data_IF_333837666488
#
_entry.id   IF_333837666488
#
_cell.length_a   1.000
_cell.length_b   1.000
_cell.length_c   1.000
_cell.angle_alpha   90.00
_cell.angle_beta   90.00
_cell.angle_gamma   90.00
#
_symmetry.space_group_name_H-M   'P 1'
#
loop_
_entity.id
_entity.type
_entity.pdbx_description
1 polymer ?
#
# COMPACT_ATOMS: atom_id res chain seq x y z
N UNK A 1 -17.87 -61.79 -23.98
CA UNK A 1 -17.52 -61.51 -24.93
C UNK A 1 -16.80 -60.26 -24.72
N UNK A 2 -15.16 -60.38 -24.86
CA UNK A 2 -14.40 -59.56 -24.32
C UNK A 2 -13.85 -58.32 -25.07
N UNK A 3 -13.92 -56.96 -25.06
CA UNK A 3 -13.32 -56.09 -26.05
C UNK A 3 -12.56 -55.11 -25.06
N UNK A 4 -11.48 -55.60 -25.64
CA UNK A 4 -9.71 -54.94 -25.34
C UNK A 4 -9.69 -53.94 -26.39
N UNK A 5 -9.83 -52.57 -25.96
CA UNK A 5 -9.60 -51.46 -26.28
C UNK A 5 -8.42 -51.09 -26.85
N UNK A 6 -7.36 -50.94 -27.98
CA UNK A 6 -6.23 -50.58 -28.47
C UNK A 6 -5.63 -48.94 -27.96
N UNK A 7 -4.56 -49.14 -27.00
CA UNK A 7 -4.01 -47.75 -26.88
C UNK A 7 -3.02 -47.49 -28.58
N UNK A 8 -2.92 -46.50 -28.78
CA UNK A 8 -2.13 -46.41 -29.88
C UNK A 8 -1.67 -44.74 -29.85
N UNK A 9 -0.34 -44.99 -29.16
CA UNK A 9 0.56 -43.72 -28.62
C UNK A 9 1.70 -43.59 -29.98
N UNK A 10 1.17 -42.66 -30.22
CA UNK A 10 1.77 -41.50 -31.48
C UNK A 10 2.99 -40.93 -31.19
N UNK A 11 4.22 -41.27 -30.74
CA UNK A 11 5.64 -40.04 -30.80
C UNK A 11 6.00 -39.78 -31.79
N UNK A 12 5.96 -38.60 -31.83
CA UNK A 12 6.45 -37.72 -33.13
C UNK A 12 8.20 -37.01 -32.41
N UNK A 13 8.81 -37.50 -33.19
CA UNK A 13 10.36 -36.64 -32.89
C UNK A 13 10.14 -34.94 -32.87
N UNK A 14 10.45 -34.49 -31.60
CA UNK A 14 10.69 -32.94 -31.40
C UNK A 14 12.10 -32.29 -31.70
N UNK A 15 12.38 -32.04 -32.75
CA UNK A 15 13.72 -31.26 -32.99
C UNK A 15 14.12 -30.01 -32.43
N UNK A 16 15.50 -30.79 -31.49
CA UNK A 16 16.55 -29.71 -30.47
C UNK A 16 16.97 -28.44 -31.68
N UNK A 17 15.97 -27.27 -31.29
CA UNK A 17 17.27 -25.78 -31.74
C UNK A 17 17.75 -25.98 -31.06
N UNK A 18 19.24 -25.43 -31.64
CA UNK A 18 20.07 -24.79 -30.95
C UNK A 18 20.46 -22.76 -30.55
N UNK A 19 19.85 -22.72 -29.41
CA UNK A 19 19.86 -21.44 -29.23
C UNK A 19 21.19 -20.81 -28.68
N UNK A 20 21.62 -20.20 -29.32
CA UNK A 20 23.16 -19.42 -29.47
C UNK A 20 22.46 -18.06 -28.16
N UNK A 21 23.48 -18.39 -27.09
CA UNK A 21 23.48 -17.62 -26.25
C UNK A 21 24.33 -16.10 -26.61
N UNK A 22 23.26 -14.87 -26.45
CA UNK A 22 23.51 -13.77 -26.90
C UNK A 22 23.57 -13.03 -25.32
N UNK A 23 24.75 -12.83 -24.52
CA UNK A 23 25.04 -12.93 -23.16
C UNK A 23 24.67 -11.13 -22.85
N UNK A 24 23.25 -10.69 -22.43
CA UNK A 24 23.04 -9.47 -21.86
C UNK A 24 23.79 -8.93 -20.75
N UNK A 25 24.83 -7.44 -21.51
CA UNK A 25 25.58 -7.01 -20.06
C UNK A 25 25.03 -6.77 -19.24
N UNK A 26 25.68 -6.46 -17.84
CA UNK A 26 24.66 -6.20 -16.62
C UNK A 26 23.97 -5.00 -16.43
N UNK A 27 23.27 -5.01 -16.09
CA UNK A 27 22.47 -3.23 -15.65
C UNK A 27 23.08 -2.88 -15.20
N UNK A 28 23.28 -1.63 -15.49
CA UNK A 28 24.02 -0.70 -14.47
C UNK A 28 22.77 -0.12 -13.43
N UNK A 29 23.27 -0.24 -12.10
CA UNK A 29 22.23 0.49 -11.14
C UNK A 29 22.13 2.08 -11.46
N UNK A 30 21.03 2.49 -11.52
CA UNK A 30 20.46 4.30 -11.62
C UNK A 30 21.18 4.77 -10.36
N UNK A 31 21.82 5.69 -10.40
CA UNK A 31 21.51 6.58 -8.93
C UNK A 31 20.71 7.12 -8.24
N UNK A 32 19.83 6.77 -7.36
CA UNK A 32 18.56 7.28 -6.38
C UNK A 32 19.35 8.41 -6.07
N UNK A 33 18.13 9.65 -6.68
CA UNK A 33 18.21 10.87 -6.31
C UNK A 33 18.76 11.06 -4.98
N UNK A 34 19.89 11.59 -4.07
CA UNK A 34 20.10 11.76 -2.86
C UNK A 34 19.17 13.39 -2.45
N UNK A 35 18.51 13.59 -2.03
CA UNK A 35 18.26 14.80 -1.41
C UNK A 35 19.40 15.30 -1.05
N UNK A 36 19.51 16.58 -1.35
CA UNK A 36 21.40 17.17 -1.03
C UNK A 36 20.88 18.18 0.24
N UNK A 37 20.92 17.31 1.53
CA UNK A 37 20.73 17.61 2.28
C UNK A 37 21.61 18.97 3.10
N UNK A 38 22.88 19.27 2.42
CA UNK A 38 23.70 20.29 2.27
C UNK A 38 23.00 21.60 2.06
N UNK A 39 22.11 21.61 1.08
CA UNK A 39 21.36 22.44 0.55
C UNK A 39 20.22 23.27 1.56
N UNK A 40 19.73 21.94 1.90
CA UNK A 40 18.78 22.40 3.44
C UNK A 40 19.14 23.20 4.44
N UNK A 41 20.35 22.71 4.89
CA UNK A 41 20.94 23.22 6.25
C UNK A 41 21.51 24.59 5.95
N UNK A 42 21.76 24.90 4.60
CA UNK A 42 22.26 25.79 3.80
C UNK A 42 21.16 27.48 4.44
N UNK A 43 19.98 27.00 3.45
CA UNK A 43 18.60 27.68 3.50
C UNK A 43 18.51 27.74 4.87
N UNK A 44 18.32 27.14 6.59
CA UNK A 44 18.18 27.35 7.40
C UNK A 44 19.17 27.91 7.87
N UNK A 45 20.40 28.32 7.99
CA UNK A 45 21.29 29.06 8.40
C UNK A 45 21.17 30.29 7.77
N UNK A 46 21.06 30.28 6.52
CA UNK A 46 20.25 31.77 5.84
C UNK A 46 19.25 32.70 6.66
N UNK A 47 18.22 31.42 6.56
CA UNK A 47 16.66 32.04 7.47
C UNK A 47 17.32 32.67 9.17
N UNK A 48 18.04 31.59 9.78
CA UNK A 48 18.70 32.38 11.01
C UNK A 48 19.75 33.95 10.91
N UNK A 49 20.37 33.88 10.32
CA UNK A 49 21.40 34.94 10.02
C UNK A 49 20.44 36.16 10.06
N UNK A 50 19.25 36.07 8.90
CA UNK A 50 18.40 36.81 8.23
C UNK A 50 17.33 37.77 9.43
N UNK A 51 17.09 36.75 10.56
CA UNK A 51 16.18 36.70 11.81
C UNK A 51 17.26 37.97 12.91
N UNK A 52 18.41 37.30 13.08
CA UNK A 52 19.08 37.93 13.90
C UNK A 52 19.32 39.51 13.04
N UNK A 53 20.06 39.60 12.00
CA UNK A 53 19.74 40.63 11.58
C UNK A 53 18.65 41.86 11.92
N UNK A 54 17.22 41.26 11.59
CA UNK A 54 16.14 42.21 12.31
C UNK A 54 15.78 42.69 13.49
N UNK A 55 16.44 41.54 14.72
CA UNK A 55 16.24 42.20 16.07
C UNK A 55 17.57 41.93 16.86
N UNK A 56 18.40 43.14 16.40
CA UNK A 56 19.92 42.68 17.27
C UNK A 56 19.46 43.42 18.56
N UNK A 57 20.01 42.44 19.55
CA UNK A 57 19.66 42.73 21.00
C UNK A 57 18.93 41.86 22.26
N UNK A 58 18.23 40.64 21.25
CA UNK A 58 17.36 40.05 22.62
C UNK A 58 18.40 38.50 22.83
N UNK A 59 18.75 39.02 23.92
CA UNK A 59 19.50 38.14 24.69
C UNK A 59 19.34 36.73 25.36
N UNK A 60 17.87 35.83 24.98
CA UNK A 60 17.12 35.92 25.57
C UNK A 60 16.55 34.37 24.31
N UNK A 61 17.87 34.46 23.69
CA UNK A 61 17.47 33.16 22.94
C UNK A 61 18.02 31.50 23.58
N UNK A 62 17.76 30.62 23.72
CA UNK A 62 18.33 29.45 24.52
C UNK A 62 19.16 28.38 23.22
N UNK A 63 20.23 28.13 23.41
CA UNK A 63 20.91 27.66 22.61
C UNK A 63 20.61 27.06 21.72
N UNK A 64 19.94 26.80 20.41
CA UNK A 64 19.10 26.22 19.81
C UNK A 64 19.88 24.88 18.83
N UNK A 65 21.49 25.01 19.09
CA UNK A 65 22.06 24.16 18.32
C UNK A 65 21.66 22.68 18.87
N UNK A 66 22.02 22.08 20.32
CA UNK A 66 21.44 20.90 20.31
C UNK A 66 20.28 20.27 19.73
N UNK A 67 19.23 21.22 19.67
CA UNK A 67 17.97 20.67 19.18
C UNK A 67 18.15 20.63 17.84
N UNK A 68 18.69 21.56 17.16
CA UNK A 68 19.21 20.85 15.61
C UNK A 68 20.27 19.79 15.07
N UNK A 69 20.97 19.27 16.18
CA UNK A 69 21.77 17.64 15.62
C UNK A 69 20.69 16.98 16.04
N UNK A 70 19.43 16.85 17.22
CA UNK A 70 18.71 15.88 17.41
C UNK A 70 17.79 15.63 16.39
N UNK A 71 17.31 16.56 15.06
CA UNK A 71 16.75 16.36 14.01
C UNK A 71 16.96 15.52 13.23
N UNK A 72 18.48 15.25 13.28
CA UNK A 72 19.25 14.89 12.31
C UNK A 72 19.75 13.13 12.22
N UNK A 73 18.43 12.38 12.42
CA UNK A 73 18.44 11.07 12.35
C UNK A 73 17.14 10.50 12.47
N UNK A 74 17.44 9.91 10.85
CA UNK A 74 15.82 8.99 10.52
C UNK A 74 16.16 7.91 11.25
N UNK A 75 16.19 7.27 12.20
CA UNK A 75 15.82 6.04 12.79
C UNK A 75 14.63 5.47 12.02
N UNK A 76 14.57 4.39 11.08
CA UNK A 76 13.62 3.26 10.69
C UNK A 76 14.08 2.64 12.04
N UNK A 77 12.90 2.49 12.76
CA UNK A 77 12.61 1.35 14.07
C UNK A 77 11.03 0.22 13.08
N UNK A 78 12.51 -1.13 12.98
CA UNK A 78 11.66 -1.69 12.10
C UNK A 78 10.84 -3.00 13.41
N UNK A 79 10.94 -3.05 14.61
CA UNK A 79 10.60 -4.01 15.53
C UNK A 79 10.66 -3.68 17.21
N UNK A 80 11.10 -2.49 17.66
CA UNK A 80 11.35 -2.26 19.21
C UNK A 80 10.42 -1.20 19.23
N UNK A 81 9.25 -1.68 20.07
CA UNK A 81 8.28 -0.61 20.58
C UNK A 81 8.77 0.46 21.06
N UNK A 82 9.67 0.62 22.00
CA UNK A 82 10.86 1.97 22.38
C UNK A 82 11.04 2.47 21.50
N UNK A 83 11.88 1.83 20.51
CA UNK A 83 12.16 2.68 19.07
C UNK A 83 11.35 3.78 18.39
N UNK A 84 9.89 3.07 18.35
CA UNK A 84 8.73 3.81 17.91
C UNK A 84 8.07 4.52 18.80
N UNK A 85 8.05 4.11 19.49
CA UNK A 85 7.57 5.68 20.41
C UNK A 85 8.81 6.55 21.03
N UNK A 86 9.71 6.37 20.60
CA UNK A 86 10.99 7.63 20.87
C UNK A 86 11.08 8.45 19.71
N UNK A 87 10.67 7.52 18.77
CA UNK A 87 10.44 8.51 17.01
C UNK A 87 9.30 9.32 17.12
N UNK A 88 8.16 8.68 17.64
CA UNK A 88 6.50 9.43 17.60
C UNK A 88 6.91 10.82 18.62
N UNK A 89 7.36 10.50 19.77
CA UNK A 89 7.56 11.83 20.77
C UNK A 89 8.36 12.73 20.37
N UNK A 90 9.84 12.17 19.14
CA UNK A 90 10.76 13.16 18.17
C UNK A 90 9.73 14.27 17.66
N UNK A 91 8.72 13.04 16.91
CA UNK A 91 7.88 14.01 15.50
C UNK A 91 6.87 14.80 16.83
N UNK A 92 6.05 14.45 18.43
CA UNK A 92 5.89 15.44 18.47
C UNK A 92 6.57 16.64 18.40
N UNK A 93 7.61 16.61 19.23
CA UNK A 93 8.53 17.47 19.92
C UNK A 93 8.65 19.06 18.31
N UNK A 94 9.21 18.00 17.34
CA UNK A 94 9.36 19.01 16.43
C UNK A 94 8.02 19.65 15.95
N UNK A 95 6.62 18.97 15.68
CA UNK A 95 5.81 19.62 15.46
C UNK A 95 5.27 20.52 16.60
N UNK A 96 5.33 20.33 17.76
CA UNK A 96 5.26 21.67 18.13
C UNK A 96 6.19 23.28 18.34
N UNK A 97 7.94 22.53 17.91
CA UNK A 97 8.45 23.75 17.70
C UNK A 97 8.30 24.16 16.32
N UNK A 98 7.79 23.53 15.16
CA UNK A 98 7.78 24.25 14.17
C UNK A 98 6.25 24.83 14.01
N UNK A 99 5.09 24.58 14.75
CA UNK A 99 4.05 25.14 15.28
C UNK A 99 4.31 26.36 16.11
N UNK A 100 5.18 26.22 16.79
CA UNK A 100 5.12 27.84 17.90
C UNK A 100 6.30 28.84 16.87
N UNK A 101 7.19 28.66 16.00
CA UNK A 101 8.15 29.15 15.44
C UNK A 101 7.31 29.61 14.19
N UNK A 102 5.97 28.71 13.39
CA UNK A 102 5.36 28.96 12.47
C UNK A 102 3.93 30.39 12.79
N UNK A 103 3.60 29.97 14.09
CA UNK A 103 2.90 30.97 14.82
C UNK A 103 3.53 32.33 15.34
N UNK A 104 4.67 32.29 15.73
CA UNK A 104 5.38 33.69 15.75
C UNK A 104 5.85 34.51 14.28
N UNK A 105 5.83 33.33 13.19
CA UNK A 105 6.51 34.14 11.93
C UNK A 105 5.34 34.39 11.37
N UNK A 106 3.94 33.46 11.33
CA UNK A 106 3.06 34.59 10.42
C UNK A 106 2.23 35.30 11.40
N UNK A 107 2.30 35.44 12.44
CA UNK A 107 1.84 36.81 13.19
C UNK A 107 2.26 38.17 12.28
N UNK A 108 3.84 38.02 11.94
CA UNK A 108 4.27 38.71 11.35
C UNK A 108 4.31 39.18 10.14
N UNK A 109 3.51 37.95 9.02
CA UNK A 109 3.27 37.97 8.03
C UNK A 109 1.73 38.50 7.65
N UNK A 110 0.93 38.34 8.44
CA UNK A 110 -0.39 38.34 8.46
C UNK A 110 -0.40 40.15 8.63
N UNK A 111 0.30 40.67 9.20
CA UNK A 111 0.57 42.26 8.84
C UNK A 111 0.93 43.19 7.39
N UNK A 112 1.06 41.69 6.28
CA UNK A 112 2.00 42.23 5.50
C UNK A 112 1.27 42.15 3.92
N UNK A 113 0.55 40.83 4.24
CA UNK A 113 -0.31 40.58 3.21
C UNK A 113 -1.60 40.66 2.72
N UNK A 114 -2.16 40.92 2.59
CA UNK A 114 -3.78 41.21 1.83
C UNK A 114 -3.89 40.79 0.42
N UNK A 115 -3.63 39.47 0.66
CA UNK A 115 -3.72 38.58 -0.36
C UNK A 115 -5.60 38.24 -0.80
N UNK A 116 -5.81 38.76 -2.40
CA UNK A 116 -7.00 38.67 -3.34
C UNK A 116 -7.67 37.36 -3.26
N UNK A 117 -8.64 36.62 -2.95
CA UNK A 117 -8.71 35.21 -3.49
C UNK A 117 -8.59 33.96 -4.09
N UNK A 118 -8.04 32.96 -4.16
CA UNK A 118 -7.96 31.93 -4.75
C UNK A 118 -8.78 31.23 -4.92
N UNK A 119 -10.16 31.59 -5.97
CA UNK A 119 -10.98 31.06 -6.79
C UNK A 119 -10.60 30.04 -7.45
N UNK A 120 -10.22 28.70 -6.92
CA UNK A 120 -9.49 27.86 -8.18
C UNK A 120 -10.47 26.95 -8.97
N UNK A 121 -10.91 28.08 -10.37
CA UNK A 121 -11.47 27.88 -11.23
C UNK A 121 -10.84 26.55 -12.48
N UNK A 122 -11.17 25.26 -11.86
CA UNK A 122 -10.79 24.10 -12.72
C UNK A 122 -11.74 23.52 -13.46
N UNK A 123 -11.84 24.08 -14.56
CA UNK A 123 -12.39 23.68 -15.86
C UNK A 123 -14.01 22.49 -15.72
N UNK A 124 -15.20 23.56 -15.44
CA UNK A 124 -15.83 22.80 -16.83
C UNK A 124 -16.75 21.55 -16.66
N UNK A 125 -16.52 20.57 -16.14
CA UNK A 125 -17.56 19.60 -15.73
C UNK A 125 -18.27 19.68 -14.67
N UNK A 126 -19.69 19.85 -14.92
CA UNK A 126 -21.05 20.14 -13.69
C UNK A 126 -20.42 19.08 -12.32
N UNK A 127 -19.75 19.70 -11.72
CA UNK A 127 -19.33 19.09 -9.89
C UNK A 127 -20.77 18.55 -9.69
N UNK A 128 -20.42 17.27 -9.76
CA UNK A 128 -21.91 15.72 -9.40
C UNK A 128 -22.33 16.73 -7.96
N UNK A 129 -23.37 16.38 -7.34
CA UNK A 129 -23.90 16.36 -6.10
C UNK A 129 -22.73 16.07 -5.31
N UNK A 130 -22.18 16.52 -4.17
CA UNK A 130 -21.93 15.63 -3.06
C UNK A 130 -23.20 15.32 -1.99
N UNK A 131 -23.05 13.94 -2.24
CA UNK A 131 -24.18 13.43 -1.18
C UNK A 131 -23.33 12.59 0.08
N UNK A 132 -23.77 13.67 1.27
CA UNK A 132 -23.45 12.97 2.12
C UNK A 132 -24.32 11.91 3.33
N UNK A 133 -23.67 10.74 3.59
CA UNK A 133 -24.44 9.94 4.10
C UNK A 133 -24.65 9.93 5.35
N UNK A 134 -25.65 9.69 6.06
CA UNK A 134 -26.37 10.20 7.10
C UNK A 134 -25.54 9.31 7.86
N UNK A 135 -25.72 7.93 7.80
CA UNK A 135 -25.25 7.23 8.36
C UNK A 135 -24.16 6.90 8.75
N UNK A 136 -23.16 7.17 7.52
CA UNK A 136 -21.53 6.88 7.57
C UNK A 136 -21.05 8.60 7.81
N UNK A 137 -21.12 9.46 7.51
CA UNK A 137 -20.60 10.57 7.29
C UNK A 137 -19.52 11.03 6.07
N UNK A 138 -19.74 9.99 5.61
CA UNK A 138 -19.16 9.55 4.42
C UNK A 138 -19.63 10.72 3.18
N UNK A 139 -18.88 11.52 2.70
CA UNK A 139 -19.22 12.34 1.32
C UNK A 139 -18.95 11.79 0.38
N UNK A 140 -19.89 11.45 -1.02
CA UNK A 140 -19.36 10.69 -2.32
C UNK A 140 -19.69 11.99 -3.02
N UNK A 141 -19.38 12.05 -4.18
CA UNK A 141 -18.79 13.05 -4.86
C UNK A 141 -19.05 12.28 -6.28
N UNK A 142 -20.40 12.11 -6.98
CA UNK A 142 -20.99 10.96 -8.03
C UNK A 142 -20.35 11.80 -9.36
N UNK A 143 -19.60 11.03 -10.50
CA UNK A 143 -19.18 12.12 -11.48
C UNK A 143 -20.77 12.84 -12.60
N UNK A 144 -21.94 12.10 -12.35
CA UNK A 144 -23.28 12.30 -12.72
C UNK A 144 -24.56 12.68 -11.80
N UNK A 145 -25.21 13.67 -12.01
CA UNK A 145 -26.08 14.27 -11.19
C UNK A 145 -27.12 13.00 -10.78
N UNK A 146 -27.73 12.54 -9.58
CA UNK A 146 -28.68 11.72 -9.21
C UNK A 146 -28.46 10.21 -9.14
N UNK A 147 -26.85 9.92 -9.21
CA UNK A 147 -26.32 8.74 -9.28
C UNK A 147 -26.00 8.31 -7.69
N UNK A 148 -26.85 7.26 -6.95
CA UNK A 148 -26.76 6.53 -5.30
C UNK A 148 -25.86 5.60 -5.62
N UNK A 149 -25.51 5.97 -4.45
CA UNK A 149 -24.33 5.13 -4.08
C UNK A 149 -24.52 3.73 -3.80
N UNK A 150 -23.84 2.60 -4.31
CA UNK A 150 -24.16 1.33 -3.59
C UNK A 150 -23.94 1.02 -2.52
N UNK A 151 -25.62 0.36 -2.37
CA UNK A 151 -25.39 -0.44 -1.03
C UNK A 151 -25.23 -2.28 -1.08
N UNK A 152 -24.77 -2.53 -0.46
CA UNK A 152 -25.13 -4.15 0.33
C UNK A 152 -26.09 -4.47 0.36
N UNK A 153 -26.37 -6.22 0.35
CA UNK A 153 -28.17 -6.39 1.43
C UNK A 153 -27.96 -6.09 2.81
N UNK A 154 -27.59 -5.49 3.19
CA UNK A 154 -27.51 -4.54 4.84
C UNK A 154 -27.78 -3.35 4.56
N UNK A 155 -27.63 -2.42 3.31
CA UNK A 155 -28.25 -1.31 3.59
C UNK A 155 -26.48 -0.52 3.48
N UNK A 156 -25.57 -1.04 4.04
CA UNK A 156 -24.05 -1.08 3.79
C UNK A 156 -23.26 -0.63 2.72
N UNK A 157 -22.46 0.67 2.66
CA UNK A 157 -21.66 1.28 1.31
C UNK A 157 -20.72 0.48 0.72
N UNK A 158 -20.64 0.11 -0.55
CA UNK A 158 -19.90 -0.53 -1.03
C UNK A 158 -18.82 0.17 -1.57
N UNK A 159 -17.07 -0.23 -1.76
CA UNK A 159 -16.22 0.68 -2.06
C UNK A 159 -15.41 0.23 -2.64
N UNK A 160 -14.46 0.79 -3.49
CA UNK A 160 -13.55 0.39 -4.46
C UNK A 160 -11.94 0.84 -3.62
N UNK A 161 -11.39 0.08 -3.29
CA UNK A 161 -9.87 -0.15 -2.64
C UNK A 161 -9.18 0.76 -4.03
N UNK A 162 -9.04 1.63 -3.13
CA UNK A 162 -7.40 2.72 -3.90
C UNK A 162 -6.76 3.34 -3.28
N UNK A 163 -5.60 2.49 -2.62
CA UNK A 163 -4.53 2.75 -2.25
C UNK A 163 -5.10 2.30 -0.47
N UNK A 164 -5.31 3.51 -0.05
CA UNK A 164 -5.14 3.28 1.48
C UNK A 164 -6.53 3.86 1.59
N UNK A 165 -7.57 4.65 0.73
CA UNK A 165 -8.59 5.32 0.88
C UNK A 165 -9.60 4.22 0.38
N UNK A 166 -10.59 3.72 0.92
CA UNK A 166 -11.97 3.46 0.39
C UNK A 166 -12.95 4.12 -0.22
N UNK A 167 -12.92 4.24 -1.82
CA UNK A 167 -14.27 4.71 -2.33
C UNK A 167 -15.39 4.65 -2.47
N UNK A 168 -16.20 5.46 -1.77
CA UNK A 168 -17.25 4.97 -2.38
C UNK A 168 -17.75 4.80 -3.87
N UNK A 169 -18.87 3.22 -4.28
CA UNK A 169 -18.90 3.37 -5.63
C UNK A 169 -20.36 3.61 -6.09
N UNK A 170 -20.63 4.08 -7.21
CA UNK A 170 -21.97 4.24 -7.79
C UNK A 170 -23.19 2.79 -8.19
N UNK A 171 -24.08 3.32 -8.02
CA UNK A 171 -25.16 1.65 -7.54
C UNK A 171 -24.80 1.12 -9.47
N UNK A 172 -24.57 -0.09 -8.85
CA UNK A 172 -24.79 -1.17 -10.36
C UNK A 172 -23.25 -1.22 -10.82
N UNK A 173 -22.35 -0.68 -10.02
CA UNK A 173 -20.41 -0.76 -10.95
C UNK A 173 -20.66 -2.25 -11.62
N UNK A 174 -19.38 -2.43 -12.56
CA UNK A 174 -19.26 -3.67 -12.71
C UNK A 174 -18.38 -4.12 -11.69
N UNK A 175 -18.45 -5.28 -11.55
CA UNK A 175 -17.13 -6.44 -11.00
C UNK A 175 -17.49 -7.06 -9.79
N UNK A 176 -17.05 -8.11 -9.15
CA UNK A 176 -17.53 -8.82 -8.40
C UNK A 176 -17.48 -8.28 -6.58
N UNK A 177 -18.30 -8.21 -5.65
CA UNK A 177 -18.61 -7.85 -4.51
C UNK A 177 -17.88 -8.83 -3.92
N UNK A 178 -16.96 -8.45 -2.49
CA UNK A 178 -15.82 -9.34 -1.36
C UNK A 178 -16.27 -8.59 -0.39
N UNK A 179 -16.75 -9.25 1.03
CA UNK A 179 -16.52 -8.94 2.34
C UNK A 179 -15.51 -8.81 2.88
N UNK A 180 -14.68 -7.99 3.41
CA UNK A 180 -13.33 -8.24 3.32
C UNK A 180 -13.71 -7.30 5.60
N UNK A 181 -13.14 -7.94 5.98
CA UNK A 181 -12.94 -7.35 7.37
C UNK A 181 -12.02 -6.14 7.64
N UNK A 182 -12.40 -4.48 7.73
CA UNK A 182 -11.77 -3.38 8.12
C UNK A 182 -11.77 -3.15 9.05
N UNK A 183 -11.26 -2.11 9.48
CA UNK A 183 -11.74 -1.00 10.89
C UNK A 183 -10.74 -1.73 11.60
N UNK A 184 -11.00 -1.11 13.33
CA UNK A 184 -9.55 -1.26 14.04
C UNK A 184 -9.32 -2.78 14.48
N UNK A 185 -8.13 -2.89 15.08
CA UNK A 185 -7.90 -4.09 14.83
C UNK A 185 -8.56 -4.77 15.84
N UNK A 186 -9.22 -4.65 17.00
CA UNK A 186 -10.28 -5.09 18.01
C UNK A 186 -11.39 -5.43 17.74
N UNK A 187 -11.97 -4.78 16.58
CA UNK A 187 -13.13 -4.05 16.02
C UNK A 187 -13.41 -4.35 14.90
N UNK A 188 -13.01 -5.13 13.96
CA UNK A 188 -13.02 -5.02 12.43
C UNK A 188 -14.62 -5.50 11.90
N UNK A 189 -15.10 -5.18 10.94
CA UNK A 189 -16.18 -5.16 10.67
C UNK A 189 -16.06 -5.67 8.76
N UNK A 190 -17.08 -6.52 8.53
CA UNK A 190 -17.18 -7.15 7.47
C UNK A 190 -17.79 -5.83 6.15
N UNK A 191 -17.01 -5.35 5.61
CA UNK A 191 -17.01 -4.08 4.46
C UNK A 191 -17.31 -4.67 3.40
N UNK A 192 -18.15 -4.47 2.02
CA UNK A 192 -18.18 -4.91 1.03
C UNK A 192 -17.02 -4.30 0.07
N UNK A 193 -16.28 -5.05 -0.29
CA UNK A 193 -15.50 -3.81 -1.77
C UNK A 193 -15.91 -4.49 -3.29
N UNK A 194 -15.98 -3.78 -3.84
CA UNK A 194 -16.06 -4.10 -5.37
C UNK A 194 -14.79 -4.08 -6.50
N UNK A 195 -14.51 -5.01 -6.98
CA UNK A 195 -13.56 -5.65 -8.10
C UNK A 195 -13.70 -6.06 -9.32
N UNK A 196 -13.23 -4.87 -10.43
CA UNK A 196 -13.13 -4.93 -11.27
C UNK A 196 -12.31 -5.77 -12.43
N UNK A 197 -12.99 -6.70 -12.96
CA UNK A 197 -11.57 -7.90 -13.53
C UNK A 197 -10.89 -7.36 -14.40
N UNK A 198 -9.65 -7.75 -14.43
CA UNK A 198 -8.85 -6.30 -14.86
C UNK A 198 -7.83 -7.97 -16.07
N UNK A 199 -7.64 -9.22 -15.48
CA UNK A 199 -6.87 -9.94 -16.33
C UNK A 199 -7.51 -10.94 -17.56
N UNK A 200 -9.13 -10.89 -17.25
CA UNK A 200 -10.11 -11.41 -18.08
C UNK A 200 -10.87 -11.11 -18.23
N UNK A 201 -11.62 -11.70 -18.90
CA UNK A 201 -13.27 -12.07 -18.63
C UNK A 201 -13.46 -13.20 -17.43
N UNK A 202 -12.82 -14.23 -18.48
CA UNK A 202 -12.73 -15.92 -17.13
C UNK A 202 -11.85 -15.69 -16.20
N UNK A 203 -11.50 -14.53 -15.82
CA UNK A 203 -11.00 -14.82 -14.32
C UNK A 203 -11.19 -14.87 -13.29
N UNK A 204 -10.83 -15.21 -12.21
CA UNK A 204 -11.46 -15.04 -10.84
C UNK A 204 -10.76 -14.51 -9.87
N UNK A 205 -11.74 -14.00 -8.98
CA UNK A 205 -10.99 -13.45 -7.66
C UNK A 205 -11.04 -14.24 -6.71
N UNK A 206 -10.02 -14.68 -6.00
CA UNK A 206 -9.66 -15.41 -4.76
C UNK A 206 -9.21 -14.53 -3.46
N UNK A 207 -10.23 -14.53 -2.38
CA UNK A 207 -9.89 -14.47 -1.29
C UNK A 207 -9.43 -15.63 -0.44
N UNK A 208 -7.80 -14.73 -0.26
CA UNK A 208 -6.75 -15.67 0.58
C UNK A 208 -6.36 -14.96 2.04
N UNK A 209 -6.35 -15.98 3.26
CA UNK A 209 -6.20 -14.82 4.30
C UNK A 209 -5.52 -16.11 4.81
N UNK A 210 -4.51 -15.03 5.27
CA UNK A 210 -2.56 -16.41 5.77
C UNK A 210 -2.79 -15.54 7.14
N UNK A 211 -1.69 -16.11 7.88
CA UNK A 211 -1.20 -15.40 8.65
C UNK A 211 0.17 -14.87 8.85
N UNK A 212 0.97 -13.94 9.79
CA UNK A 212 1.65 -13.45 9.56
C UNK A 212 3.52 -14.75 9.71
N UNK A 213 4.05 -14.46 9.22
CA UNK A 213 4.63 -14.57 7.70
C UNK A 213 3.78 -15.32 7.26
N UNK A 214 3.50 -14.58 5.91
CA UNK A 214 2.47 -15.10 5.01
C UNK A 214 3.20 -16.22 4.35
N UNK A 215 4.43 -16.05 3.94
CA UNK A 215 5.60 -17.48 2.83
C UNK A 215 5.24 -16.59 1.56
N UNK A 216 4.17 -15.44 1.21
CA UNK A 216 4.86 -15.36 -0.38
C UNK A 216 5.18 -14.10 -1.05
N UNK A 217 5.59 -14.29 -1.79
CA UNK A 217 7.32 -13.63 -2.69
C UNK A 217 6.18 -12.43 -3.91
N UNK A 218 6.59 -11.65 -3.71
CA UNK A 218 5.77 -10.86 -4.68
C UNK A 218 6.82 -9.95 -5.59
N UNK A 219 6.33 -9.79 -7.07
CA UNK A 219 6.99 -9.12 -7.89
C UNK A 219 6.49 -8.54 -8.34
N UNK A 220 6.86 -7.41 -9.25
CA UNK A 220 6.46 -6.17 -10.33
C UNK A 220 6.40 -6.62 -11.93
N UNK A 221 5.46 -7.15 -12.24
CA UNK A 221 5.39 -7.31 -13.97
C UNK A 221 5.04 -6.03 -14.77
N UNK A 222 6.28 -5.51 -15.12
CA UNK A 222 6.84 -4.23 -15.70
C UNK A 222 5.93 -4.45 -17.00
N UNK A 223 5.83 -5.29 -17.61
CA UNK A 223 5.41 -5.17 -18.82
C UNK A 223 3.58 -4.75 -18.69
N UNK A 224 2.95 -5.06 -17.57
CA UNK A 224 1.36 -5.14 -17.38
C UNK A 224 1.19 -4.25 -16.42
N UNK A 225 2.47 -3.60 -15.59
CA UNK A 225 2.30 -2.51 -14.53
C UNK A 225 1.54 -3.45 -13.57
N UNK A 226 2.10 -4.57 -13.16
CA UNK A 226 0.91 -4.91 -11.96
C UNK A 226 1.97 -5.32 -11.01
N UNK A 227 1.54 -5.85 -9.83
CA UNK A 227 2.03 -6.49 -8.83
C UNK A 227 1.19 -8.21 -8.90
N UNK A 228 2.32 -9.44 -9.22
CA UNK A 228 2.25 -10.92 -9.18
C UNK A 228 2.73 -11.30 -8.26
N UNK A 229 2.19 -12.71 -7.45
CA UNK A 229 2.85 -13.48 -6.87
C UNK A 229 3.57 -14.20 -7.59
N UNK A 230 4.79 -14.31 -7.26
CA UNK A 230 6.11 -14.83 -8.37
C UNK A 230 6.25 -16.45 -7.27
N UNK A 231 6.43 -16.25 -6.16
CA UNK A 231 6.56 -17.43 -5.28
C UNK A 231 6.26 -17.62 -4.33
N UNK A 232 5.81 -19.09 -3.87
CA UNK A 232 5.57 -19.27 -2.64
C UNK A 232 6.56 -20.07 -1.76
N UNK A 233 6.87 -19.67 -1.00
CA UNK A 233 8.34 -19.93 -0.17
C UNK A 233 7.92 -21.20 0.78
N UNK A 234 8.54 -22.26 0.42
CA UNK A 234 8.47 -23.91 1.04
C UNK A 234 7.94 -23.89 2.73
N UNK A 235 7.34 -24.95 2.98
CA UNK A 235 7.72 -24.53 4.73
C UNK A 235 6.69 -23.55 5.01
N UNK A 236 6.15 -22.50 4.30
CA UNK A 236 5.35 -21.59 4.96
C UNK A 236 4.11 -21.55 5.10
N UNK A 237 3.30 -21.09 5.92
CA UNK A 237 1.64 -20.68 5.89
C UNK A 237 0.99 -21.14 4.22
N UNK A 238 1.39 -19.99 3.46
CA UNK A 238 0.85 -19.82 2.21
C UNK A 238 1.38 -21.73 1.34
N UNK A 239 2.50 -21.84 1.71
CA UNK A 239 2.74 -23.36 0.53
C UNK A 239 1.72 -24.56 1.50
N UNK A 240 1.30 -24.67 2.84
CA UNK A 240 0.49 -25.41 3.69
C UNK A 240 -0.66 -25.16 3.00
N UNK A 241 -1.07 -23.59 2.92
CA UNK A 241 -2.64 -23.04 2.22
C UNK A 241 -2.52 -24.30 0.93
N UNK A 242 -1.55 -23.67 -0.36
CA UNK A 242 -1.58 -24.67 -1.45
C UNK A 242 -1.61 -26.25 -1.29
N UNK A 243 -0.65 -26.72 -0.59
CA UNK A 243 -0.76 -27.95 -0.12
C UNK A 243 -1.94 -28.07 -0.51
N UNK A 244 -3.00 -27.71 0.50
CA UNK A 244 -4.13 -28.21 1.54
C UNK A 244 -5.28 -27.90 -0.10
N UNK A 245 -4.93 -26.68 -0.49
CA UNK A 245 -5.76 -26.63 -1.96
C UNK A 245 -6.02 -27.79 -2.77
N UNK A 246 -4.73 -27.86 -3.58
CA UNK A 246 -4.44 -28.98 -4.14
C UNK A 246 -5.26 -30.20 -4.11
N UNK A 247 -5.36 -30.37 -2.46
CA UNK A 247 -5.83 -31.97 -2.05
C UNK A 247 -7.87 -31.50 -2.63
N UNK A 248 -8.13 -30.66 -2.47
CA UNK A 248 -9.57 -29.76 -2.42
C UNK A 248 -9.94 -29.38 -4.10
N UNK A 249 -9.37 -29.78 -5.04
CA UNK A 249 -9.76 -28.65 -6.11
C UNK A 249 -10.88 -28.26 -6.36
N UNK A 250 -12.39 -28.50 -5.69
CA UNK A 250 -13.19 -27.35 -6.03
C UNK A 250 -13.37 -25.89 -5.12
N UNK A 251 -12.42 -26.31 -3.77
CA UNK A 251 -12.02 -24.56 -3.51
C UNK A 251 -10.53 -23.84 -3.20
N UNK A 252 -10.06 -23.32 -4.72
CA UNK A 252 -8.71 -23.40 -4.56
C UNK A 252 -8.40 -21.89 -3.51
N UNK A 253 -8.43 -21.83 -2.52
CA UNK A 253 -8.66 -20.52 -1.60
C UNK A 253 -6.71 -20.71 -1.31
N UNK A 254 -5.98 -20.35 -1.85
CA UNK A 254 -4.37 -20.32 -1.96
C UNK A 254 -3.74 -19.69 -2.77
N UNK A 255 -2.69 -18.59 -2.60
CA UNK A 255 -2.08 -18.18 -3.57
C UNK A 255 -1.61 -18.94 -4.28
N UNK A 256 -1.16 -18.72 -5.87
CA UNK A 256 -0.51 -19.01 -6.75
C UNK A 256 0.44 -18.40 -7.45
N UNK A 257 1.23 -18.59 -7.80
CA UNK A 257 2.52 -18.44 -8.39
C UNK A 257 1.60 -17.81 -9.61
N UNK A 258 1.77 -16.47 -10.52
CA UNK A 258 1.03 -15.73 -11.84
C UNK A 258 -0.09 -15.10 -10.86
N UNK A 259 -0.53 -15.22 -9.56
CA UNK A 259 -2.01 -14.62 -9.50
C UNK A 259 -1.66 -13.18 -9.79
N UNK A 260 -2.35 -12.14 -9.75
CA UNK A 260 -2.32 -11.20 -9.87
C UNK A 260 -3.12 -10.16 -8.31
N UNK A 261 -2.15 -9.42 -7.65
CA UNK A 261 -2.49 -9.03 -6.68
C UNK A 261 -3.60 -7.65 -6.74
N UNK A 262 -4.71 -7.81 -6.70
CA UNK A 262 -5.55 -6.70 -6.53
C UNK A 262 -5.61 -5.58 -5.66
N UNK A 263 -5.85 -6.19 -4.32
CA UNK A 263 -5.59 -5.64 -2.99
C UNK A 263 -5.21 -6.39 -1.84
N UNK A 264 -4.94 -6.13 -0.56
CA UNK A 264 -4.43 -6.53 0.52
C UNK A 264 -4.88 -6.06 2.14
N UNK A 265 -4.96 -6.66 3.04
CA UNK A 265 -5.29 -6.07 4.21
C UNK A 265 -4.01 -5.37 4.96
N UNK A 266 -3.40 -3.94 5.53
CA UNK A 266 -2.51 -3.78 5.89
C UNK A 266 -3.28 -2.71 6.97
N UNK A 267 -2.02 -2.61 8.03
CA UNK A 267 -2.49 -1.69 9.07
C UNK A 267 -1.89 -0.36 8.95
N UNK A 268 -3.10 0.74 9.24
CA UNK A 268 -2.57 1.89 9.12
C UNK A 268 -3.03 2.42 11.17
N UNK A 269 -1.76 3.38 11.09
CA UNK A 269 -2.29 4.28 12.48
C UNK A 269 -2.73 5.48 12.22
N UNK A 270 -4.48 5.70 12.86
CA UNK A 270 -5.37 6.50 12.21
C UNK A 270 -5.45 7.59 13.97
N UNK A 271 -4.60 8.51 13.76
CA UNK A 271 -4.81 9.66 14.43
C UNK A 271 -6.12 10.35 13.97
N UNK A 272 -6.88 9.97 14.98
CA UNK A 272 -8.36 10.99 15.42
C UNK A 272 -8.41 11.94 15.95
N UNK A 273 -8.08 13.15 14.93
CA UNK A 273 -7.51 14.76 15.24
C UNK A 273 -7.50 15.05 16.59
N UNK A 274 -6.72 15.37 17.17
CA UNK A 274 -7.02 16.25 18.10
C UNK A 274 -7.83 17.00 18.67
N UNK A 275 -8.89 16.82 19.65
CA UNK A 275 -9.70 17.69 20.39
C UNK A 275 -8.91 19.19 20.05
N UNK A 276 -9.22 20.24 19.85
CA UNK A 276 -8.35 21.00 19.33
C UNK A 276 -8.06 22.35 20.61
N UNK A 277 -9.03 21.62 21.62
CA UNK A 277 -8.86 22.89 22.88
C UNK A 277 -9.53 22.04 23.84
N UNK A 278 -8.73 21.40 24.72
CA UNK A 278 -8.89 20.99 25.90
C UNK A 278 -9.35 19.85 26.53
N UNK A 279 -8.35 18.73 27.19
CA UNK A 279 -9.01 17.70 27.83
C UNK A 279 -9.38 16.74 27.28
N UNK A 280 -8.72 15.68 26.88
CA UNK A 280 -8.91 14.21 26.03
C UNK A 280 -7.95 13.57 24.96
N UNK A 281 -6.58 13.81 24.76
CA UNK A 281 -6.05 12.91 23.49
C UNK A 281 -6.45 11.62 23.14
N UNK A 282 -7.28 11.24 22.09
CA UNK A 282 -7.27 9.36 22.45
C UNK A 282 -5.91 9.01 21.85
N UNK A 283 -5.28 7.85 22.59
CA UNK A 283 -4.16 7.63 21.82
C UNK A 283 -4.63 7.28 20.17
N UNK A 284 -3.65 6.86 19.50
CA UNK A 284 -3.68 6.53 18.11
C UNK A 284 -4.16 5.15 18.19
N UNK A 285 -5.40 5.05 16.92
CA UNK A 285 -5.70 3.48 17.12
C UNK A 285 -5.19 2.77 15.99
N UNK A 286 -4.55 1.61 15.68
CA UNK A 286 -4.39 0.34 14.71
C UNK A 286 -5.69 0.21 14.01
N UNK A 287 -5.62 0.62 12.68
CA UNK A 287 -6.39 0.10 11.85
C UNK A 287 -6.44 -0.60 10.82
N UNK A 288 -7.24 -2.06 10.73
CA UNK A 288 -6.79 -2.32 9.77
C UNK A 288 -8.16 -2.12 8.32
N UNK A 289 -6.87 -1.66 6.98
CA UNK A 289 -7.24 -0.87 6.02
C UNK A 289 -7.38 -2.02 5.10
N UNK A 290 -8.05 -1.91 4.10
CA UNK A 290 -7.75 -2.95 2.50
C UNK A 290 -6.77 -1.59 1.67
N UNK A 291 -5.96 -2.20 1.25
CA UNK A 291 -5.18 -1.01 0.44
C UNK A 291 -5.29 -1.88 -1.03
N UNK A 292 -5.74 -1.19 -1.88
CA UNK A 292 -6.21 -1.15 -3.16
C UNK A 292 -4.33 -0.91 -3.81
N UNK A 293 -3.95 -1.80 -4.83
CA UNK A 293 -2.64 -2.35 -5.12
C UNK A 293 -3.15 -1.78 -7.14
N UNK A 294 -3.89 -1.81 -7.39
CA UNK A 294 -4.63 -1.52 -8.81
C UNK A 294 -4.07 -0.03 -9.56
N UNK A 295 -2.91 -0.06 -10.20
CA UNK A 295 -2.65 0.97 -10.78
C UNK A 295 -1.34 1.16 -9.48
N UNK A 296 -1.09 1.12 -8.66
CA UNK A 296 -0.05 1.76 -7.90
C UNK A 296 1.10 1.25 -7.82
N UNK A 297 2.46 2.46 -8.03
CA UNK A 297 3.69 1.69 -7.95
C UNK A 297 4.62 0.88 -7.35
N UNK A 298 4.90 0.29 -7.33
CA UNK A 298 5.82 -1.28 -6.46
C UNK A 298 6.14 -1.20 -5.51
N UNK A 299 6.97 0.24 -5.33
CA UNK A 299 7.50 0.91 -3.84
C UNK A 299 6.24 1.08 -2.99
N UNK A 300 5.32 1.81 -3.44
CA UNK A 300 4.13 1.86 -2.62
C UNK A 300 3.62 0.67 -1.97
N UNK A 301 3.25 0.07 -2.90
CA UNK A 301 2.67 -1.60 -2.52
C UNK A 301 3.60 -2.67 -1.85
N UNK A 302 4.52 -2.35 -2.10
CA UNK A 302 5.99 -3.01 -0.87
C UNK A 302 5.99 -2.38 0.16
N UNK A 303 5.78 -0.79 0.43
CA UNK A 303 5.99 -0.31 1.52
C UNK A 303 4.58 -0.88 2.50
N UNK A 304 3.07 -0.85 1.75
CA UNK A 304 2.27 -1.08 2.07
C UNK A 304 2.03 -2.50 3.14
N UNK A 305 2.55 -3.71 1.79
CA UNK A 305 2.97 -4.95 2.52
C UNK A 305 3.61 -5.17 3.74
N UNK A 306 4.80 -4.20 3.80
CA UNK A 306 5.28 -4.08 5.07
C UNK A 306 5.17 -3.69 6.74
N UNK A 307 3.81 -2.94 6.37
CA UNK A 307 2.64 -2.92 7.23
C UNK A 307 1.87 -3.75 7.69
N UNK A 308 2.35 -3.61 9.52
CA UNK A 308 1.41 -4.46 10.32
C UNK A 308 2.60 -5.67 10.54
N UNK A 309 2.30 -6.02 11.99
CA UNK A 309 3.03 -6.82 13.25
C UNK A 309 2.27 -8.41 13.00
N UNK A 310 3.02 -9.22 13.50
CA UNK A 310 2.13 -10.50 14.03
C UNK A 310 0.67 -9.81 14.79
N UNK A 311 0.92 -9.13 15.59
CA UNK A 311 -0.38 -9.05 16.77
C UNK A 311 -1.76 -8.63 15.94
N UNK A 312 -1.20 -7.77 14.55
CA UNK A 312 -2.48 -7.43 13.84
C UNK A 312 -3.39 -8.46 13.59
N UNK A 313 -3.06 -9.64 13.61
CA UNK A 313 -3.72 -10.91 13.16
C UNK A 313 -3.81 -11.07 11.53
N UNK A 314 -4.52 -12.03 10.90
CA UNK A 314 -4.10 -12.56 9.61
C UNK A 314 -4.36 -11.50 8.34
N UNK A 315 -4.02 -11.58 7.45
CA UNK A 315 -3.78 -11.10 5.54
C UNK A 315 -4.81 -11.43 5.35
N UNK A 316 -5.37 -10.82 4.72
CA UNK A 316 -6.46 -11.27 3.58
C UNK A 316 -6.03 -10.04 1.90
N UNK A 317 -5.34 -10.98 1.29
CA UNK A 317 -5.18 -11.19 -0.01
C UNK A 317 -6.64 -11.57 -1.07
N UNK A 318 -6.69 -9.90 -1.78
CA UNK A 318 -7.15 -9.94 -3.10
C UNK A 318 -6.88 -10.51 -3.98
N UNK A 319 -6.50 -11.70 -4.63
CA UNK A 319 -5.86 -12.36 -5.93
C UNK A 319 -6.80 -12.24 -7.15
N UNK A 320 -6.38 -12.32 -8.35
CA UNK A 320 -7.11 -12.22 -9.70
C UNK A 320 -6.23 -13.42 -10.44
N UNK A 321 -6.63 -14.42 -10.90
CA UNK A 321 -6.55 -15.86 -11.46
C UNK A 321 -6.91 -16.27 -12.51
N UNK A 322 -6.13 -15.45 -13.70
CA UNK A 322 -6.11 -15.98 -14.93
C UNK A 322 -6.71 -17.41 -14.85
N UNK A 323 -8.00 -17.84 -16.38
CA UNK A 323 -7.83 -18.93 -16.66
C UNK A 323 -6.68 -19.09 -17.43
N UNK A 324 -6.10 -20.72 -17.77
CA UNK A 324 -5.05 -20.71 -18.12
C UNK A 324 -3.38 -20.08 -17.58
N UNK A 325 -3.66 -19.78 -16.82
CA UNK A 325 -2.05 -19.62 -16.24
C UNK A 325 -1.54 -21.26 -15.43
N UNK A 326 -1.06 -21.16 -16.28
CA UNK A 326 -0.33 -22.75 -16.20
C UNK A 326 0.89 -22.61 -14.99
N UNK A 327 0.81 -22.84 -14.29
CA UNK A 327 2.15 -22.92 -13.21
C UNK A 327 3.60 -22.84 -13.78
N UNK A 328 3.83 -21.84 -14.23
CA UNK A 328 5.08 -21.24 -14.67
C UNK A 328 5.88 -22.40 -13.84
N UNK A 329 6.53 -23.36 -14.66
CA UNK A 329 7.43 -24.57 -13.74
C UNK A 329 8.65 -24.35 -13.36
N UNK A 330 8.61 -24.16 -11.87
CA UNK A 330 9.80 -23.57 -11.24
C UNK A 330 11.12 -23.32 -11.66
N UNK A 331 11.73 -22.64 -12.03
CA UNK A 331 12.94 -21.94 -12.69
C UNK A 331 13.61 -23.28 -12.58
N UNK A 332 14.09 -23.95 -13.44
CA UNK A 332 14.68 -25.36 -13.43
C UNK A 332 16.09 -25.18 -12.31
N UNK A 333 15.85 -25.46 -11.24
CA UNK A 333 16.53 -25.11 -10.24
C UNK A 333 18.15 -25.24 -10.98
N UNK A 334 18.46 -23.71 -10.56
CA UNK A 334 19.51 -23.32 -11.56
C UNK A 334 20.77 -24.05 -10.56
N UNK A 335 21.19 -25.20 -10.98
CA UNK A 335 22.16 -26.37 -10.26
C UNK A 335 23.14 -24.71 -9.61
N UNK A 336 23.21 -24.50 -8.88
CA UNK A 336 24.57 -23.91 -8.16
C UNK A 336 25.42 -24.81 -7.87
N UNK A 337 26.11 -25.31 -9.07
CA UNK A 337 27.70 -25.55 -9.58
C UNK A 337 27.73 -23.89 -9.02
N UNK A 338 29.01 -24.32 -8.38
CA UNK A 338 29.76 -25.35 -7.91
C UNK A 338 30.63 -25.00 -7.24
N UNK A 339 30.94 -26.16 -6.29
CA UNK A 339 32.45 -26.57 -5.57
C UNK A 339 33.33 -25.20 -5.93
N UNK A 340 33.86 -24.38 -5.17
CA UNK A 340 34.79 -23.89 -4.45
C UNK A 340 35.58 -25.15 -4.11
N UNK A 341 36.68 -25.14 -4.46
CA UNK A 341 37.97 -26.26 -4.54
C UNK A 341 38.71 -25.45 -4.81
N UNK A 342 39.65 -24.95 -3.55
CA UNK A 342 41.07 -24.72 -3.77
C UNK A 342 41.32 -23.45 -2.91
#
# INVERSE_FOLDING_TARGET
MSSRGLVRRLGGPVARGRASGVRAPPARALPVPSLDLHAAASAAQHVLEHVERIAPGNTALPDVQPALAALHVQSYCFDDVVCQERADRGFLISTILLTAVGVLGSAALLGFIRFPGIDGESSGKKKGEVFSDERTGVRFQSGEAGVLPERDTKGELAFRARSYTPWPIEAGAPGERIRIDVGPVDKKRATTFVFERTVGADSALVQVTLPRPMGVVFEEDRSRSRVVVAEVVPGTNADRALKRARLNSGVVRAPMPGDVLRAFTCTTTVYTGMGTLGFGAKPPTRTVVLYGADGERWPAVSAALQKGVVADGDVTLILERGQGVVPRAPPAASEAGGAESS
#
